data_IF_494122519042
#
_entry.id   IF_494122519042
#
_cell.length_a   1.000
_cell.length_b   1.000
_cell.length_c   1.000
_cell.angle_alpha   90.00
_cell.angle_beta   90.00
_cell.angle_gamma   90.00
#
_symmetry.space_group_name_H-M   'P 1'
#
loop_
_entity.id
_entity.type
_entity.pdbx_description
1 polymer ?
#
# COMPACT_ATOMS: atom_id res chain seq x y z
N UNK A 1 3.81 -9.68 22.99
CA UNK A 1 4.60 -10.56 22.17
C UNK A 1 4.57 -10.29 20.76
N UNK A 2 5.78 -9.68 20.17
CA UNK A 2 5.93 -9.80 18.62
C UNK A 2 6.43 -10.97 18.28
N UNK A 3 5.35 -11.80 17.23
CA UNK A 3 5.13 -12.86 16.81
C UNK A 3 6.33 -12.73 14.98
N UNK A 4 7.45 -13.31 14.51
CA UNK A 4 8.19 -13.38 13.51
C UNK A 4 7.20 -14.16 12.22
N UNK A 5 6.59 -13.61 11.35
CA UNK A 5 5.69 -14.05 10.42
C UNK A 5 6.57 -14.25 8.82
N UNK A 6 6.08 -14.97 8.45
CA UNK A 6 6.85 -14.76 6.68
C UNK A 6 5.81 -13.97 6.19
N UNK A 7 6.68 -12.76 5.91
CA UNK A 7 5.95 -12.08 4.36
C UNK A 7 5.91 -12.08 3.65
N UNK A 8 4.76 -11.82 2.87
CA UNK A 8 4.34 -12.18 1.19
C UNK A 8 3.86 -11.14 0.20
N UNK A 9 4.67 -10.01 -0.10
CA UNK A 9 3.88 -9.16 -0.85
C UNK A 9 3.42 -9.68 -2.44
N UNK A 10 1.97 -8.97 -2.18
CA UNK A 10 1.04 -9.38 -3.03
C UNK A 10 0.79 -7.90 -4.12
N UNK A 11 0.93 -8.07 -4.93
CA UNK A 11 1.04 -7.30 -6.22
C UNK A 11 -0.51 -6.79 -6.76
N UNK A 12 -1.25 -6.09 -6.60
CA UNK A 12 -2.96 -6.42 -7.11
C UNK A 12 -2.13 -5.17 -8.32
N UNK A 13 -2.19 -5.71 -9.23
CA UNK A 13 -1.97 -4.93 -10.53
C UNK A 13 -3.19 -5.73 -11.31
N UNK A 14 -4.27 -5.17 -11.51
CA UNK A 14 -5.04 -4.70 -12.96
C UNK A 14 -5.22 -3.17 -13.42
N UNK A 15 -4.44 -3.61 -14.70
CA UNK A 15 -4.80 -2.33 -15.35
C UNK A 15 -6.30 -2.07 -15.75
N UNK A 16 -7.27 -3.48 -16.01
CA UNK A 16 -8.74 -3.34 -16.47
C UNK A 16 -9.78 -2.67 -14.93
N UNK A 17 -9.27 -3.00 -13.55
CA UNK A 17 -10.02 -3.24 -12.39
C UNK A 17 -10.43 -1.43 -12.36
N UNK A 18 -11.37 -1.07 -11.63
CA UNK A 18 -11.74 -0.15 -11.03
C UNK A 18 -10.88 0.37 -9.68
N UNK A 19 -11.23 1.28 -9.23
CA UNK A 19 -10.40 1.47 -7.91
C UNK A 19 -11.27 0.67 -7.24
N UNK A 20 -12.61 0.58 -7.17
CA UNK A 20 -13.48 -0.57 -6.23
C UNK A 20 -13.41 -1.71 -6.00
N UNK A 21 -12.69 -2.22 -7.10
CA UNK A 21 -12.50 -3.99 -7.30
C UNK A 21 -11.08 -4.05 -6.81
N UNK A 22 -9.82 -2.93 -7.40
CA UNK A 22 -8.79 -3.06 -6.66
C UNK A 22 -8.86 -3.11 -4.90
N UNK A 23 -9.69 -2.38 -4.62
CA UNK A 23 -9.71 -2.05 -2.63
C UNK A 23 -10.83 -3.52 -2.22
N UNK A 24 -11.59 -4.28 -2.85
CA UNK A 24 -12.00 -5.15 -2.48
C UNK A 24 -11.04 -6.48 -2.65
N UNK A 25 -10.33 -6.35 -3.12
CA UNK A 25 -9.18 -7.41 -2.91
C UNK A 25 -7.98 -7.37 -1.97
N UNK A 26 -7.59 -5.69 -1.64
CA UNK A 26 -7.06 -5.60 -1.02
C UNK A 26 -7.91 -6.02 0.57
N UNK A 27 -9.18 -5.53 0.58
CA UNK A 27 -9.85 -5.93 1.94
C UNK A 27 -10.18 -7.82 2.22
N UNK A 28 -10.03 -8.42 1.44
CA UNK A 28 -9.90 -9.76 1.02
C UNK A 28 -8.91 -10.29 1.50
N UNK A 29 -7.57 -9.44 1.23
CA UNK A 29 -6.64 -9.87 1.89
C UNK A 29 -6.42 -9.64 3.18
N UNK A 30 -6.99 -8.80 3.66
CA UNK A 30 -7.12 -8.27 4.77
C UNK A 30 -7.55 -9.66 6.11
N UNK A 31 -8.86 -9.49 5.75
CA UNK A 31 -9.85 -10.79 5.85
C UNK A 31 -9.34 -12.11 6.15
N UNK A 32 -8.15 -12.36 4.77
CA UNK A 32 -7.45 -13.64 5.18
C UNK A 32 -6.41 -13.59 6.13
N UNK A 33 -5.47 -12.57 6.42
CA UNK A 33 -4.62 -12.46 7.44
C UNK A 33 -5.45 -12.18 8.71
N UNK A 34 -6.54 -11.36 9.02
CA UNK A 34 -7.40 -11.74 10.12
C UNK A 34 -7.38 -13.10 10.53
N UNK A 35 -7.98 -14.14 9.51
CA UNK A 35 -8.39 -15.34 10.18
C UNK A 35 -7.50 -16.57 9.94
N UNK A 36 -6.61 -16.09 9.03
CA UNK A 36 -5.53 -17.37 9.22
C UNK A 36 -3.98 -17.18 9.03
N UNK A 37 -3.62 -15.94 9.19
CA UNK A 37 -2.12 -14.94 8.80
C UNK A 37 -1.67 -16.15 10.20
N UNK A 38 -2.09 -15.74 11.24
CA UNK A 38 -1.43 -16.60 12.57
C UNK A 38 -1.38 -18.70 12.84
N UNK A 39 -2.33 -18.70 12.19
CA UNK A 39 -2.12 -20.23 12.04
C UNK A 39 -0.92 -20.87 10.85
N UNK A 40 -1.18 -20.24 9.77
CA UNK A 40 -0.56 -19.92 8.74
C UNK A 40 0.90 -19.76 9.13
N UNK A 41 1.62 -18.77 9.89
CA UNK A 41 2.29 -17.82 10.59
C UNK A 41 2.88 -17.20 8.94
N UNK A 42 2.03 -16.61 8.20
CA UNK A 42 1.99 -15.98 6.71
C UNK A 42 1.67 -14.68 7.07
N UNK A 43 1.99 -13.16 6.70
CA UNK A 43 1.42 -12.30 6.50
C UNK A 43 1.34 -11.88 5.12
N UNK A 44 0.04 -11.36 4.32
CA UNK A 44 -0.08 -11.26 2.94
C UNK A 44 0.13 -9.66 2.88
N UNK A 45 0.87 -8.98 2.23
CA UNK A 45 1.29 -7.85 2.47
C UNK A 45 0.53 -7.16 1.04
N UNK A 46 -0.58 -6.43 0.91
CA UNK A 46 -1.27 -6.40 -0.40
C UNK A 46 -0.28 -4.82 -0.62
N UNK A 47 0.10 -4.81 -2.33
CA UNK A 47 0.71 -3.57 -2.83
C UNK A 47 -0.15 -3.37 -3.88
N UNK A 48 -0.83 -1.92 -3.72
CA UNK A 48 -1.09 -1.42 -4.69
C UNK A 48 -0.85 -0.48 -5.93
N UNK A 49 -0.91 -1.25 -7.08
CA UNK A 49 -0.06 -0.85 -8.55
C UNK A 49 -1.26 0.02 -8.99
N UNK A 50 -1.27 1.13 -8.76
CA UNK A 50 -2.20 2.25 -9.69
C UNK A 50 -1.50 3.18 -11.14
N UNK A 51 -1.71 3.19 -12.00
CA UNK A 51 -0.70 3.85 -13.00
C UNK A 51 -1.32 5.09 -12.75
N UNK A 52 -2.87 5.55 -12.45
CA UNK A 52 -3.16 6.84 -11.98
C UNK A 52 -3.16 7.56 -10.73
N UNK A 53 -2.34 6.72 -9.91
CA UNK A 53 -1.53 7.29 -8.56
C UNK A 53 -1.08 8.70 -8.20
N UNK A 54 -1.32 9.27 -8.09
CA UNK A 54 -1.37 11.08 -8.31
C UNK A 54 0.18 11.14 -7.08
N UNK A 55 1.06 11.21 -8.46
CA UNK A 55 2.42 11.48 -7.77
C UNK A 55 2.10 12.48 -6.90
N UNK A 56 2.73 12.62 -5.38
CA UNK A 56 2.45 13.62 -4.63
C UNK A 56 3.23 14.97 -5.14
N UNK A 57 2.32 16.09 -4.96
CA UNK A 57 2.77 17.25 -4.75
C UNK A 57 3.61 17.72 -4.12
N UNK A 58 4.78 17.75 -4.58
CA UNK A 58 5.83 18.26 -3.74
C UNK A 58 5.46 19.74 -3.51
N UNK A 59 5.71 19.94 -2.36
CA UNK A 59 4.87 21.64 -2.48
C UNK A 59 5.81 22.36 -2.97
N UNK A 60 5.22 23.08 -3.48
CA UNK A 60 5.98 24.51 -4.55
C UNK A 60 7.45 24.98 -3.25
N UNK A 61 8.65 24.66 -4.14
CA UNK A 61 9.91 24.96 -3.66
C UNK A 61 9.94 26.59 -2.72
N UNK A 62 10.12 26.16 -1.21
CA UNK A 62 9.95 27.25 -0.89
C UNK A 62 10.82 28.01 -1.38
N UNK A 63 10.34 28.93 -2.13
CA UNK A 63 11.58 30.55 -2.18
C UNK A 63 12.26 31.09 -0.76
N UNK A 64 13.56 30.56 -0.80
CA UNK A 64 14.70 30.69 0.02
C UNK A 64 14.57 32.35 -0.71
N UNK A 65 14.24 33.40 -0.14
CA UNK A 65 14.51 35.01 -0.72
C UNK A 65 15.77 34.92 0.98
N UNK A 66 16.69 34.59 -0.07
CA UNK A 66 17.99 35.40 1.01
C UNK A 66 18.11 36.59 1.74
N UNK A 67 17.94 36.70 3.04
CA UNK A 67 18.07 37.87 3.66
C UNK A 67 18.99 38.12 3.58
N UNK A 68 19.57 39.30 3.07
CA UNK A 68 20.62 40.01 2.55
C UNK A 68 20.31 41.88 3.20
N UNK A 69 20.75 41.66 4.64
CA UNK A 69 21.74 42.75 4.46
C UNK A 69 22.20 42.27 6.08
#
# INVERSE_FOLDING_TARGET
>A
MTQLMTGVVVVIASPGDTSEERAAVRDQINDWNINNGRRANIALLPWLYERNAAVPRWPPAIHYQRAGR
#
